data_IF_309370046012
#
_entry.id   IF_309370046012
#
_cell.length_a   1.000
_cell.length_b   1.000
_cell.length_c   1.000
_cell.angle_alpha   90.00
_cell.angle_beta   90.00
_cell.angle_gamma   90.00
#
_symmetry.space_group_name_H-M   'P 1'
#
loop_
_entity.id
_entity.type
_entity.pdbx_description
1 polymer ?
#
# COMPACT_ATOMS: atom_id res chain seq x y z
N UNK A 1 8.58 -18.60 -28.14
CA UNK A 1 8.95 -18.85 -29.31
C UNK A 1 9.37 -17.67 -30.83
N UNK A 2 7.95 -17.01 -30.29
CA UNK A 2 7.91 -15.83 -31.49
C UNK A 2 7.77 -14.18 -30.49
N UNK A 3 8.56 -14.08 -29.20
CA UNK A 3 8.71 -12.39 -28.66
C UNK A 3 9.23 -11.73 -29.23
N UNK A 4 10.29 -11.85 -30.41
CA UNK A 4 10.99 -11.18 -31.28
C UNK A 4 11.38 -11.63 -32.54
N UNK A 5 10.23 -11.63 -32.93
CA UNK A 5 10.44 -11.83 -34.69
C UNK A 5 11.18 -10.45 -35.53
N UNK A 6 12.80 -10.31 -35.87
CA UNK A 6 13.24 -9.13 -36.61
C UNK A 6 12.60 -8.19 -37.21
N UNK A 7 12.80 -7.28 -37.46
CA UNK A 7 12.03 -6.49 -38.61
C UNK A 7 12.02 -6.75 -40.00
N UNK A 8 13.32 -7.84 -40.21
CA UNK A 8 13.47 -8.02 -41.77
C UNK A 8 12.66 -9.61 -41.89
N UNK A 9 12.28 -10.43 -40.58
CA UNK A 9 11.39 -11.81 -40.61
C UNK A 9 9.97 -11.25 -40.60
N UNK A 10 9.21 -9.96 -40.36
CA UNK A 10 8.16 -9.44 -40.18
C UNK A 10 7.95 -8.78 -41.62
N UNK A 11 8.65 -8.53 -42.39
CA UNK A 11 8.43 -8.08 -44.23
C UNK A 11 8.43 -9.62 -44.71
N UNK A 12 8.90 -10.32 -44.30
CA UNK A 12 8.70 -12.18 -45.55
C UNK A 12 7.69 -12.44 -45.01
N UNK A 13 6.64 -12.11 -43.76
CA UNK A 13 5.78 -12.43 -43.38
C UNK A 13 4.43 -12.02 -44.14
N UNK A 14 4.53 -11.17 -45.12
CA UNK A 14 3.59 -10.25 -45.60
C UNK A 14 3.76 -10.53 -46.90
N UNK A 15 2.35 -11.13 -47.60
CA UNK A 15 2.07 -11.32 -49.37
C UNK A 15 2.74 -10.34 -49.99
N UNK A 16 3.95 -10.56 -51.22
CA UNK A 16 4.58 -10.04 -51.84
C UNK A 16 3.72 -10.78 -52.99
N UNK A 17 2.72 -10.17 -53.74
CA UNK A 17 2.21 -9.84 -55.46
C UNK A 17 2.84 -9.49 -56.20
N UNK A 18 3.00 -10.01 -57.43
CA UNK A 18 3.70 -9.15 -59.02
C UNK A 18 3.55 -8.12 -58.62
N UNK A 19 4.72 -7.33 -58.17
CA UNK A 19 4.49 -5.52 -58.08
C UNK A 19 4.07 -4.84 -57.54
N UNK A 20 3.71 -5.70 -55.78
CA UNK A 20 2.57 -4.71 -55.10
C UNK A 20 2.93 -5.25 -53.85
N UNK A 21 3.89 -4.22 -52.83
CA UNK A 21 4.11 -4.91 -51.66
C UNK A 21 2.72 -4.61 -50.55
N UNK A 22 2.25 -5.45 -49.85
CA UNK A 22 1.41 -4.85 -49.16
C UNK A 22 1.98 -4.44 -48.16
N UNK A 23 1.17 -3.23 -47.41
CA UNK A 23 1.75 -2.07 -46.25
C UNK A 23 1.34 -2.56 -44.92
N UNK A 24 -0.20 -3.46 -44.70
CA UNK A 24 -0.66 -3.68 -43.58
C UNK A 24 -1.65 -4.87 -44.21
N UNK A 25 -1.27 -5.82 -43.07
CA UNK A 25 -2.35 -7.42 -43.18
C UNK A 25 -2.99 -7.18 -41.44
N UNK A 26 -3.88 -7.94 -41.25
CA UNK A 26 -4.47 -8.24 -40.17
C UNK A 26 -4.58 -10.15 -40.29
N UNK A 27 -4.83 -10.35 -39.09
CA UNK A 27 -5.78 -12.00 -38.53
C UNK A 27 -6.54 -11.21 -37.79
N UNK A 28 -7.59 -12.11 -37.70
CA UNK A 28 -8.97 -12.15 -36.87
C UNK A 28 -9.62 -13.73 -37.12
N UNK A 29 -9.78 -13.71 -35.54
CA UNK A 29 -10.58 -15.32 -35.54
C UNK A 29 -11.46 -14.52 -34.62
N UNK A 30 -12.36 -15.53 -34.85
CA UNK A 30 -14.23 -15.61 -34.02
C UNK A 30 -13.87 -16.58 -32.80
N UNK A 31 -14.00 -16.91 -31.79
CA UNK A 31 -14.43 -17.47 -30.55
C UNK A 31 -15.92 -17.61 -30.59
N UNK A 32 -16.03 -18.39 -30.25
CA UNK A 32 -17.38 -19.10 -28.74
C UNK A 32 -17.26 -18.56 -27.99
N UNK A 33 -18.00 -18.35 -26.97
CA UNK A 33 -17.44 -18.02 -25.58
C UNK A 33 -18.76 -18.32 -24.71
N UNK A 34 -19.40 -19.41 -25.19
CA UNK A 34 -20.43 -19.87 -24.55
C UNK A 34 -20.62 -19.87 -22.98
N UNK A 35 -19.21 -21.19 -22.88
CA UNK A 35 -18.99 -21.13 -21.58
C UNK A 35 -18.34 -20.20 -20.88
N UNK A 36 -17.57 -18.95 -20.89
CA UNK A 36 -17.25 -17.84 -20.26
C UNK A 36 -16.34 -18.28 -20.01
N UNK A 37 -14.96 -19.07 -20.35
CA UNK A 37 -13.73 -19.26 -20.29
C UNK A 37 -12.55 -18.54 -20.73
N UNK A 38 -13.31 -17.04 -21.29
CA UNK A 38 -12.65 -16.06 -20.96
C UNK A 38 -13.42 -15.00 -20.58
N UNK A 39 -12.93 -13.91 -19.79
CA UNK A 39 -13.49 -13.05 -19.02
C UNK A 39 -13.89 -12.08 -19.28
N UNK A 40 -14.79 -11.99 -20.18
CA UNK A 40 -15.67 -11.21 -21.32
C UNK A 40 -16.96 -11.39 -21.41
N UNK A 41 -17.88 -10.35 -20.73
CA UNK A 41 -19.63 -10.93 -20.60
C UNK A 41 -19.66 -10.47 -22.11
N UNK A 42 -19.61 -11.60 -22.98
CA UNK A 42 -20.26 -11.50 -24.17
C UNK A 42 -20.06 -13.03 -25.02
N UNK A 43 -20.56 -13.40 -25.41
CA UNK A 43 -21.00 -14.76 -26.02
C UNK A 43 -19.82 -14.99 -27.54
N UNK A 44 -19.72 -14.25 -27.97
CA UNK A 44 -18.67 -13.65 -29.46
C UNK A 44 -17.65 -12.92 -29.04
N UNK A 45 -16.32 -13.67 -28.95
CA UNK A 45 -14.93 -12.96 -28.66
C UNK A 45 -14.21 -12.83 -29.72
N UNK A 46 -14.14 -11.74 -30.74
CA UNK A 46 -13.27 -11.70 -31.61
C UNK A 46 -11.80 -10.49 -31.33
N UNK A 47 -10.79 -11.70 -32.06
CA UNK A 47 -9.51 -11.11 -31.61
C UNK A 47 -9.03 -11.05 -32.81
N UNK A 48 -8.68 -9.20 -32.97
CA UNK A 48 -7.70 -9.05 -34.34
C UNK A 48 -6.45 -8.91 -33.83
N UNK A 49 -5.35 -9.11 -34.19
CA UNK A 49 -4.26 -8.69 -34.64
C UNK A 49 -3.70 -8.75 -36.08
N UNK A 50 -3.40 -7.14 -35.74
CA UNK A 50 -2.68 -6.27 -36.91
C UNK A 50 -1.44 -6.19 -36.77
N UNK A 51 -0.43 -6.36 -37.23
CA UNK A 51 0.61 -6.64 -38.30
C UNK A 51 1.69 -5.27 -37.48
N UNK A 52 2.39 -5.42 -36.51
CA UNK A 52 2.90 -3.92 -36.03
C UNK A 52 2.61 -3.30 -34.80
N UNK A 53 1.44 -3.85 -34.29
CA UNK A 53 1.42 -3.12 -32.70
C UNK A 53 1.18 -4.29 -31.81
N UNK A 54 2.36 -3.76 -30.74
CA UNK A 54 2.40 -5.10 -29.81
C UNK A 54 1.03 -4.45 -28.74
N UNK A 55 -0.30 -5.65 -28.71
CA UNK A 55 -1.09 -5.65 -27.89
C UNK A 55 -0.67 -6.64 -26.46
N UNK A 56 -1.14 -6.05 -25.16
CA UNK A 56 -0.90 -7.44 -24.05
C UNK A 56 -1.87 -7.83 -24.13
N UNK A 57 -0.91 -9.42 -23.57
CA UNK A 57 -1.77 -10.58 -23.89
C UNK A 57 -2.25 -11.12 -22.48
N UNK A 58 -2.56 -10.24 -21.58
CA UNK A 58 -3.22 -10.78 -20.25
C UNK A 58 -4.04 -11.96 -20.22
N UNK A 59 -5.02 -11.37 -21.09
CA UNK A 59 -6.70 -11.91 -21.32
C UNK A 59 -6.24 -13.69 -21.82
N UNK A 60 -5.54 -13.89 -22.24
CA UNK A 60 -5.17 -15.42 -23.00
C UNK A 60 -4.45 -15.97 -22.07
N UNK A 61 -3.82 -15.52 -21.45
CA UNK A 61 -3.32 -16.23 -20.26
C UNK A 61 -4.24 -16.16 -18.83
N UNK A 62 -5.34 -15.21 -18.70
CA UNK A 62 -6.25 -15.73 -17.92
C UNK A 62 -7.22 -16.96 -18.79
N UNK A 63 -7.47 -16.89 -20.00
CA UNK A 63 -7.93 -17.98 -20.89
C UNK A 63 -7.46 -19.35 -20.43
N UNK A 64 -6.21 -19.38 -19.95
CA UNK A 64 -5.40 -20.79 -20.16
C UNK A 64 -4.84 -20.93 -21.18
N UNK A 65 -4.87 -19.90 -22.56
CA UNK A 65 -3.93 -19.77 -23.57
C UNK A 65 -2.57 -19.10 -23.62
N UNK A 66 -1.69 -20.24 -22.68
CA UNK A 66 -0.24 -19.93 -21.98
C UNK A 66 0.71 -19.96 -23.16
N UNK A 67 1.63 -19.11 -23.42
CA UNK A 67 2.72 -18.37 -24.71
C UNK A 67 3.60 -19.56 -24.64
N UNK A 68 3.79 -20.24 -23.21
CA UNK A 68 4.84 -21.16 -22.94
C UNK A 68 4.22 -22.79 -23.22
N UNK A 69 2.99 -22.86 -23.76
CA UNK A 69 2.48 -24.38 -24.12
C UNK A 69 2.69 -24.65 -25.54
N UNK A 70 3.74 -24.86 -26.23
CA UNK A 70 3.80 -25.41 -27.36
C UNK A 70 3.27 -26.52 -27.91
N UNK A 71 2.41 -27.10 -27.28
CA UNK A 71 1.59 -28.42 -27.71
C UNK A 71 -0.19 -27.61 -28.81
N UNK A 72 -0.34 -26.68 -28.51
CA UNK A 72 -1.94 -26.45 -28.93
C UNK A 72 -1.02 -26.55 -30.08
N UNK A 73 -0.09 -26.22 -30.98
CA UNK A 73 -0.02 -26.32 -32.24
C UNK A 73 1.86 -26.85 -32.51
N UNK A 74 1.65 -27.85 -33.01
CA UNK A 74 2.96 -28.60 -33.15
C UNK A 74 3.66 -28.16 -34.73
N UNK A 75 4.76 -27.84 -34.91
CA UNK A 75 5.16 -27.42 -35.98
C UNK A 75 5.57 -28.36 -37.08
N UNK A 76 6.05 -28.27 -38.28
CA UNK A 76 6.09 -29.66 -38.84
C UNK A 76 8.00 -29.44 -38.69
N UNK A 77 7.93 -31.20 -38.47
CA UNK A 77 9.16 -32.11 -38.37
C UNK A 77 9.17 -31.85 -36.75
N UNK A 78 8.66 -31.50 -36.08
CA UNK A 78 8.74 -31.23 -34.05
C UNK A 78 8.09 -32.35 -33.70
N UNK A 79 7.28 -32.93 -34.33
CA UNK A 79 7.02 -34.50 -33.67
C UNK A 79 7.75 -35.19 -33.34
N UNK A 80 8.88 -35.71 -34.07
CA UNK A 80 9.80 -36.46 -34.28
C UNK A 80 10.56 -36.40 -32.76
N UNK A 81 10.75 -35.26 -32.60
CA UNK A 81 11.28 -34.83 -31.20
C UNK A 81 10.53 -34.98 -29.63
N UNK A 82 9.21 -35.13 -30.27
CA UNK A 82 7.89 -35.56 -28.96
C UNK A 82 8.03 -36.62 -28.60
N UNK A 83 8.76 -37.51 -29.83
CA UNK A 83 8.04 -39.05 -29.43
C UNK A 83 9.60 -39.48 -29.03
N UNK A 84 10.54 -39.07 -28.95
CA UNK A 84 12.07 -39.39 -28.84
C UNK A 84 12.86 -38.56 -27.51
N UNK A 85 11.27 -37.84 -26.75
CA UNK A 85 12.22 -37.14 -25.62
C UNK A 85 12.27 -37.89 -24.74
N UNK A 86 13.56 -37.31 -23.78
CA UNK A 86 13.82 -38.43 -22.89
C UNK A 86 12.66 -38.14 -21.72
N UNK A 87 12.61 -39.48 -20.58
CA UNK A 87 12.21 -38.91 -19.48
C UNK A 87 11.69 -37.32 -18.62
N UNK A 88 13.10 -37.31 -18.52
CA UNK A 88 13.13 -35.86 -17.64
C UNK A 88 12.68 -34.93 -19.06
N UNK A 89 12.50 -35.08 -19.87
CA UNK A 89 12.82 -33.76 -20.74
C UNK A 89 10.57 -34.11 -21.08
N UNK A 90 10.24 -35.27 -20.75
CA UNK A 90 8.64 -35.22 -20.56
C UNK A 90 8.15 -34.61 -19.31
N UNK A 91 8.74 -35.00 -18.74
CA UNK A 91 8.02 -34.40 -17.19
C UNK A 91 8.37 -32.89 -16.97
N UNK A 92 10.06 -32.22 -17.52
CA UNK A 92 10.10 -30.79 -17.56
C UNK A 92 8.89 -30.26 -18.45
N UNK A 93 8.38 -31.00 -19.29
CA UNK A 93 7.46 -30.79 -20.34
C UNK A 93 5.84 -31.12 -19.19
N UNK A 94 5.14 -31.46 -18.90
CA UNK A 94 4.34 -32.18 -17.86
C UNK A 94 3.82 -30.67 -16.83
N UNK A 95 5.46 -30.50 -16.14
CA UNK A 95 5.45 -29.55 -15.18
C UNK A 95 5.08 -27.98 -16.00
N UNK A 96 5.57 -28.07 -17.43
CA UNK A 96 5.35 -26.70 -17.75
C UNK A 96 3.47 -26.53 -18.63
N UNK A 97 2.74 -27.58 -18.58
CA UNK A 97 1.73 -27.83 -18.96
C UNK A 97 1.10 -27.31 -17.76
N UNK A 98 0.98 -27.92 -16.87
CA UNK A 98 0.51 -28.12 -15.81
C UNK A 98 0.66 -26.88 -14.68
N UNK A 99 1.49 -25.70 -15.38
CA UNK A 99 1.59 -24.48 -14.67
C UNK A 99 2.42 -24.45 -13.58
N UNK A 100 3.04 -25.25 -13.21
CA UNK A 100 3.76 -25.23 -11.92
C UNK A 100 4.56 -25.14 -12.03
N UNK A 101 5.48 -24.60 -13.38
CA UNK A 101 6.73 -23.73 -13.39
C UNK A 101 6.60 -22.18 -12.85
N UNK A 102 5.08 -21.88 -13.71
CA UNK A 102 4.57 -20.16 -13.04
C UNK A 102 4.04 -19.80 -11.71
N UNK A 103 4.11 -20.74 -11.32
CA UNK A 103 3.87 -21.02 -9.95
C UNK A 103 5.05 -21.14 -9.30
N UNK A 104 6.15 -22.03 -9.10
CA UNK A 104 7.67 -22.16 -9.00
C UNK A 104 8.18 -20.70 -8.88
N UNK A 105 8.21 -20.13 -10.35
CA UNK A 105 8.59 -18.71 -10.41
C UNK A 105 7.90 -17.72 -9.54
N UNK A 106 6.26 -17.30 -9.40
CA UNK A 106 6.10 -16.16 -8.79
C UNK A 106 6.68 -16.82 -7.10
N UNK A 107 6.51 -18.21 -6.86
CA UNK A 107 6.94 -18.50 -5.45
C UNK A 107 8.07 -17.68 -5.02
N UNK A 108 9.08 -18.36 -5.90
CA UNK A 108 10.80 -17.48 -6.14
C UNK A 108 10.84 -15.98 -5.87
N UNK A 109 10.01 -15.58 -6.50
CA UNK A 109 9.96 -13.73 -6.59
C UNK A 109 9.68 -13.15 -5.76
N UNK A 110 8.31 -14.13 -4.86
CA UNK A 110 7.70 -13.32 -3.62
C UNK A 110 8.79 -14.16 -2.40
N UNK A 111 9.80 -14.85 -2.51
CA UNK A 111 10.58 -15.16 -1.42
C UNK A 111 11.53 -14.44 -1.67
N UNK A 112 11.96 -13.70 -2.41
CA UNK A 112 13.35 -12.62 -2.70
C UNK A 112 12.84 -11.42 -2.24
N UNK A 113 11.23 -10.94 -2.68
CA UNK A 113 10.07 -9.91 -1.78
C UNK A 113 10.77 -10.04 -0.27
N UNK A 114 10.01 -10.96 0.19
CA UNK A 114 9.85 -11.22 1.57
C UNK A 114 10.77 -11.18 2.72
N UNK A 115 12.64 -11.50 1.91
CA UNK A 115 13.35 -11.23 2.06
C UNK A 115 14.10 -9.78 2.21
N UNK A 116 13.70 -9.22 1.07
CA UNK A 116 14.03 -7.49 1.15
C UNK A 116 13.10 -6.99 2.13
N UNK A 117 12.02 -7.09 2.29
CA UNK A 117 11.14 -7.48 3.23
C UNK A 117 11.87 -7.08 4.77
N UNK A 118 12.67 -8.57 5.51
CA UNK A 118 12.51 -8.50 6.14
C UNK A 118 13.83 -7.80 6.55
N UNK A 119 14.72 -7.26 5.31
CA UNK A 119 16.14 -6.48 5.25
C UNK A 119 15.55 -4.98 6.02
N UNK A 120 14.78 -4.74 5.46
CA UNK A 120 14.02 -3.37 5.85
C UNK A 120 13.54 -3.09 7.10
N UNK A 121 13.00 -4.39 7.76
CA UNK A 121 12.11 -4.46 8.68
C UNK A 121 13.16 -4.51 10.23
N UNK A 122 14.71 -5.15 9.66
CA UNK A 122 15.78 -5.06 11.04
C UNK A 122 16.72 -2.94 10.46
N UNK A 123 16.21 -2.45 9.30
CA UNK A 123 16.56 -1.34 9.05
C UNK A 123 16.16 -0.40 10.36
N UNK A 124 14.61 -0.38 10.15
CA UNK A 124 13.63 0.11 10.59
C UNK A 124 13.91 -0.12 12.07
N UNK A 125 14.41 -1.53 12.54
CA UNK A 125 13.95 -1.40 14.34
C UNK A 125 15.50 -1.02 14.66
N UNK A 126 16.56 -0.87 13.82
CA UNK A 126 18.05 -0.12 14.18
C UNK A 126 17.36 1.61 14.36
N UNK A 127 16.56 1.88 13.38
CA UNK A 127 16.59 3.35 13.52
C UNK A 127 15.33 3.79 14.84
N UNK A 128 14.51 3.29 15.01
CA UNK A 128 13.60 3.18 16.41
C UNK A 128 14.54 3.29 17.22
N UNK A 129 15.48 1.58 17.32
CA UNK A 129 16.31 1.97 18.58
C UNK A 129 16.96 2.84 18.94
N UNK A 130 17.76 3.85 17.98
CA UNK A 130 18.12 4.86 17.60
C UNK A 130 17.52 6.15 18.22
N UNK A 131 15.95 5.83 17.75
CA UNK A 131 15.39 7.55 18.53
C UNK A 131 14.91 7.44 19.82
N UNK A 132 14.59 5.91 20.13
CA UNK A 132 14.20 6.06 21.80
C UNK A 132 15.31 5.87 22.59
N UNK A 133 16.87 6.28 22.24
CA UNK A 133 18.01 6.58 22.76
C UNK A 133 18.27 8.08 22.76
N UNK A 134 18.02 9.06 21.42
CA UNK A 134 17.79 10.15 21.41
C UNK A 134 16.44 10.86 22.68
N UNK A 135 15.74 10.12 22.37
CA UNK A 135 14.41 10.63 22.99
C UNK A 135 14.55 10.38 25.16
N UNK A 136 15.58 9.33 25.03
CA UNK A 136 16.09 9.27 26.71
C UNK A 136 16.67 10.28 26.99
N UNK A 137 17.83 10.67 25.60
CA UNK A 137 18.95 11.63 26.34
C UNK A 137 17.81 13.05 25.80
N UNK A 138 17.24 13.29 25.71
CA UNK A 138 16.47 14.70 25.63
C UNK A 138 15.22 14.97 26.96
N UNK A 139 14.74 13.73 27.09
CA UNK A 139 14.10 13.99 28.33
C UNK A 139 14.81 13.93 29.46
N UNK A 140 16.35 13.77 29.98
CA UNK A 140 17.06 13.91 30.92
C UNK A 140 18.15 15.25 30.89
N UNK A 141 18.09 15.89 29.73
CA UNK A 141 18.24 17.38 29.10
C UNK A 141 17.16 18.36 29.83
N UNK A 142 16.00 17.52 29.27
CA UNK A 142 14.48 18.49 30.24
C UNK A 142 14.78 18.33 31.64
N UNK A 143 14.73 17.58 31.99
CA UNK A 143 14.47 17.20 33.39
C UNK A 143 15.98 18.17 34.13
N UNK A 144 16.89 18.05 33.59
CA UNK A 144 18.33 18.38 33.93
C UNK A 144 17.66 20.27 34.25
N UNK A 145 16.86 20.60 32.81
CA UNK A 145 16.91 22.90 32.45
C UNK A 145 15.36 22.98 33.59
N UNK A 146 14.67 21.86 34.10
CA UNK A 146 13.67 22.39 35.02
C UNK A 146 14.18 22.06 36.12
N UNK A 147 15.30 20.97 36.75
CA UNK A 147 15.69 21.04 37.92
C UNK A 147 16.80 22.59 37.88
N UNK A 148 17.18 22.81 37.13
CA UNK A 148 17.94 24.17 37.06
C UNK A 148 17.20 25.29 37.10
N UNK A 149 16.02 25.59 37.00
CA UNK A 149 14.77 26.62 36.47
C UNK A 149 14.33 26.68 37.97
N UNK A 150 13.72 25.55 38.94
CA UNK A 150 13.39 25.18 39.72
C UNK A 150 14.49 25.69 40.88
N UNK A 151 15.81 25.56 40.64
CA UNK A 151 16.77 25.79 41.83
C UNK A 151 16.64 27.97 41.53
N UNK A 152 16.79 27.98 40.31
CA UNK A 152 16.67 29.45 39.92
C UNK A 152 15.77 30.24 40.68
N UNK A 153 14.42 29.77 40.81
CA UNK A 153 13.33 30.08 40.93
C UNK A 153 13.27 30.26 42.67
N UNK A 154 13.95 28.71 43.27
CA UNK A 154 13.83 28.21 44.63
C UNK A 154 14.67 29.98 45.63
N UNK A 155 15.76 30.10 44.70
CA UNK A 155 16.77 31.42 44.71
C UNK A 155 16.24 32.88 45.05
N UNK A 156 15.19 32.87 44.00
CA UNK A 156 14.32 34.24 43.81
C UNK A 156 13.57 34.18 44.82
N UNK A 157 13.10 33.23 45.73
CA UNK A 157 11.84 33.49 46.03
C UNK A 157 12.68 32.81 47.91
N UNK A 158 13.93 33.21 48.15
CA UNK A 158 14.47 33.09 49.67
C UNK A 158 14.46 34.54 49.82
N UNK A 159 13.97 34.00 51.77
CA UNK A 159 13.62 34.65 52.49
C UNK A 159 15.46 36.32 52.63
N UNK A 160 16.49 35.87 52.17
CA UNK A 160 17.27 37.25 51.87
C UNK A 160 16.60 38.00 51.29
N UNK A 161 16.29 38.18 49.78
CA UNK A 161 15.12 38.92 48.90
C UNK A 161 13.75 39.00 49.39
N UNK A 162 13.13 39.15 49.96
CA UNK A 162 12.18 39.45 50.74
C UNK A 162 12.35 40.55 51.18
N UNK A 163 12.99 41.54 51.23
CA UNK A 163 12.96 42.95 51.57
C UNK A 163 12.83 43.73 50.21
N UNK A 164 13.58 43.27 49.05
CA UNK A 164 13.25 43.93 47.65
C UNK A 164 11.94 43.42 47.29
N UNK A 165 11.36 42.54 47.70
CA UNK A 165 9.80 41.33 46.78
C UNK A 165 8.74 42.61 48.28
N UNK A 166 9.26 43.02 49.15
CA UNK A 166 8.25 43.96 50.14
C UNK A 166 8.12 45.15 49.08
N UNK A 167 9.19 45.54 48.81
CA UNK A 167 9.43 46.96 47.68
C UNK A 167 8.57 47.02 46.52
N UNK A 168 9.07 45.86 46.02
CA UNK A 168 8.00 45.70 44.36
C UNK A 168 6.66 45.21 44.52
N UNK A 169 6.26 44.83 45.47
CA UNK A 169 5.20 44.51 45.88
C UNK A 169 4.39 46.03 46.17
N UNK A 170 5.27 46.29 47.27
CA UNK A 170 4.34 47.77 47.78
C UNK A 170 4.95 48.96 46.25
N UNK A 171 5.44 49.10 45.74
CA UNK A 171 5.51 49.84 44.39
C UNK A 171 4.56 49.17 43.49
N UNK A 172 4.05 47.97 43.23
CA UNK A 172 2.80 47.74 42.39
C UNK A 172 1.57 47.67 43.06
N UNK A 173 1.45 47.81 44.06
CA UNK A 173 0.10 48.30 45.08
C UNK A 173 0.29 49.60 45.59
N UNK A 174 1.29 50.60 44.96
CA UNK A 174 0.98 52.05 45.21
C UNK A 174 -0.35 52.69 44.74
N UNK A 175 -1.28 53.12 45.94
CA UNK A 175 -2.35 53.80 45.56
C UNK A 175 -2.14 54.97 44.71
N UNK A 176 -0.97 55.61 44.41
CA UNK A 176 -0.90 56.56 43.97
C UNK A 176 -0.18 56.57 42.57
N UNK A 177 -0.24 55.28 42.14
CA UNK A 177 0.30 55.08 40.72
C UNK A 177 -0.41 54.47 39.99
N UNK A 178 -1.08 55.80 38.43
CA UNK A 178 -2.41 55.12 37.75
C UNK A 178 -1.64 54.50 36.55
N UNK A 179 -1.48 53.17 36.57
CA UNK A 179 -1.96 52.61 35.24
C UNK A 179 -3.07 51.33 35.11
N UNK A 180 -4.05 50.96 36.51
CA UNK A 180 -5.03 50.40 36.38
C UNK A 180 -5.92 50.56 34.86
N UNK A 181 -6.47 51.54 34.64
CA UNK A 181 -7.30 52.05 33.44
C UNK A 181 -6.55 51.18 31.90
N UNK A 182 -5.57 50.82 32.13
CA UNK A 182 -5.38 50.15 30.69
C UNK A 182 -5.19 48.69 31.21
N UNK A 183 -4.25 48.53 31.97
CA UNK A 183 -3.95 46.77 31.94
C UNK A 183 -5.83 46.44 32.66
N UNK A 184 -6.71 46.95 33.53
CA UNK A 184 -7.81 46.57 33.39
C UNK A 184 -8.83 46.46 31.84
N UNK A 185 -8.77 47.17 31.26
CA UNK A 185 -8.94 46.86 29.83
C UNK A 185 -8.72 46.00 28.67
N UNK A 186 -6.96 45.78 28.81
CA UNK A 186 -6.52 44.69 28.72
C UNK A 186 -6.35 43.46 28.89
N UNK A 187 -6.74 43.08 30.62
CA UNK A 187 -7.23 41.54 31.12
C UNK A 187 -8.54 41.48 30.81
N UNK A 188 -9.72 42.42 30.78
CA UNK A 188 -10.91 42.14 30.14
C UNK A 188 -10.72 41.45 28.83
N UNK A 189 -9.99 42.25 28.23
CA UNK A 189 -10.00 41.93 26.73
C UNK A 189 -9.42 40.55 26.60
N UNK A 190 -8.36 40.29 27.10
CA UNK A 190 -7.44 38.73 27.73
C UNK A 190 -8.80 37.83 27.96
N UNK A 191 -9.56 37.91 28.40
CA UNK A 191 -10.79 36.85 29.75
C UNK A 191 -11.81 37.07 27.98
N UNK A 192 -11.54 37.79 27.70
CA UNK A 192 -13.40 37.37 26.35
C UNK A 192 -12.31 36.91 25.51
N UNK A 193 -11.28 37.56 25.20
CA UNK A 193 -10.40 36.35 24.06
C UNK A 193 -10.31 34.34 24.07
N UNK A 194 -10.03 34.84 25.74
CA UNK A 194 -9.88 33.61 26.67
C UNK A 194 -11.22 32.12 26.30
N UNK A 195 -12.28 33.37 26.65
CA UNK A 195 -13.77 32.62 26.71
C UNK A 195 -13.79 32.87 24.90
N UNK A 196 -13.71 33.32 24.41
CA UNK A 196 -13.80 32.73 22.90
C UNK A 196 -12.99 32.06 22.31
N UNK A 197 -11.85 31.85 22.64
CA UNK A 197 -11.05 30.55 22.36
C UNK A 197 -11.98 29.44 22.87
N UNK A 198 -12.01 28.95 24.35
CA UNK A 198 -12.91 27.88 25.19
C UNK A 198 -13.84 27.86 24.55
N UNK A 199 -15.30 29.00 23.96
CA UNK A 199 -15.99 28.66 23.48
C UNK A 199 -16.31 28.10 21.48
N UNK A 200 -14.91 28.28 21.14
CA UNK A 200 -14.27 27.43 20.04
C UNK A 200 -13.75 26.12 20.41
N UNK A 201 -13.21 26.03 21.07
CA UNK A 201 -12.58 25.08 21.73
C UNK A 201 -13.85 23.84 22.08
N UNK A 202 -14.90 23.99 22.59
CA UNK A 202 -15.93 23.72 22.64
C UNK A 202 -16.80 23.08 21.54
N UNK A 203 -16.51 23.93 20.54
CA UNK A 203 -17.48 23.71 19.39
C UNK A 203 -16.58 22.57 18.92
N UNK A 204 -15.49 22.73 18.62
CA UNK A 204 -14.11 22.00 17.84
C UNK A 204 -14.31 20.70 18.70
N UNK A 205 -14.75 20.45 19.83
CA UNK A 205 -14.73 19.16 20.62
C UNK A 205 -16.00 18.19 20.40
N UNK A 206 -17.36 19.27 20.01
CA UNK A 206 -18.40 18.95 19.68
C UNK A 206 -17.99 17.84 18.04
N UNK A 207 -18.00 18.53 17.10
CA UNK A 207 -17.27 18.45 15.60
C UNK A 207 -16.53 16.85 15.69
N UNK A 208 -15.25 16.96 16.88
CA UNK A 208 -14.57 15.66 17.31
C UNK A 208 -15.37 14.53 17.40
N UNK A 209 -16.08 14.70 18.39
CA UNK A 209 -17.35 13.46 19.20
C UNK A 209 -17.76 13.27 17.88
N UNK A 210 -18.75 14.23 17.11
CA UNK A 210 -19.29 13.60 16.05
C UNK A 210 -18.99 12.69 15.15
N UNK A 211 -17.56 13.18 14.77
CA UNK A 211 -16.41 12.90 13.76
C UNK A 211 -16.41 11.00 13.84
N UNK A 212 -15.74 11.19 15.56
CA UNK A 212 -15.74 9.50 16.42
C UNK A 212 -17.11 8.65 16.20
N UNK A 213 -17.91 9.23 16.15
CA UNK A 213 -19.14 8.64 16.24
C UNK A 213 -19.28 7.91 14.85
N UNK A 214 -19.07 8.70 13.60
CA UNK A 214 -18.94 8.67 12.34
C UNK A 214 -17.79 7.32 12.11
N UNK A 215 -17.18 7.69 12.45
CA UNK A 215 -15.87 6.44 12.33
C UNK A 215 -16.25 5.01 12.74
N UNK A 216 -16.81 5.55 13.72
CA UNK A 216 -17.72 4.14 14.93
C UNK A 216 -18.37 3.16 13.84
N UNK A 217 -19.65 3.80 13.28
CA UNK A 217 -20.78 3.52 12.44
C UNK A 217 -19.88 2.84 11.03
N UNK A 218 -18.57 3.49 10.13
CA UNK A 218 -18.31 2.94 9.56
C UNK A 218 -17.77 2.03 9.69
N UNK A 219 -16.65 1.53 10.63
CA UNK A 219 -16.25 0.34 11.45
C UNK A 219 -16.86 -0.21 11.88
N UNK A 220 -18.03 -0.77 12.63
CA UNK A 220 -18.83 -2.01 12.51
C UNK A 220 -19.75 -2.11 11.09
N UNK A 221 -19.74 -1.09 10.15
CA UNK A 221 -20.31 -1.64 8.50
C UNK A 221 -18.91 -2.19 8.18
N UNK A 222 -18.10 -1.91 8.21
CA UNK A 222 -16.63 -2.30 7.67
C UNK A 222 -16.80 -4.42 8.44
N UNK A 223 -17.01 -4.57 9.70
CA UNK A 223 -17.16 -5.33 10.32
C UNK A 223 -17.99 -6.34 10.23
N UNK A 224 -18.86 -5.77 9.62
CA UNK A 224 -20.52 -6.51 8.86
C UNK A 224 -20.19 -7.08 7.94
N UNK A 225 -19.84 -6.03 6.95
CA UNK A 225 -19.77 -7.05 5.28
C UNK A 225 -18.34 -7.93 5.67
N UNK A 226 -17.30 -7.80 6.21
CA UNK A 226 -16.24 -8.44 6.30
C UNK A 226 -17.27 -9.83 6.98
N UNK A 227 -18.13 -9.97 7.55
CA UNK A 227 -18.77 -11.23 8.14
C UNK A 227 -19.47 -11.58 7.13
N UNK A 228 -20.35 -10.75 6.38
CA UNK A 228 -21.06 -11.10 5.68
C UNK A 228 -19.94 -12.19 4.49
N UNK A 229 -18.93 -11.15 4.08
CA UNK A 229 -18.10 -12.21 2.92
C UNK A 229 -17.67 -13.33 3.39
N UNK A 230 -16.96 -13.39 4.78
CA UNK A 230 -16.71 -14.80 5.42
C UNK A 230 -17.70 -15.98 5.56
N UNK A 231 -19.33 -15.48 5.44
CA UNK A 231 -20.05 -16.34 5.60
C UNK A 231 -20.40 -16.67 3.89
N UNK A 232 -20.11 -15.75 3.23
CA UNK A 232 -20.25 -16.29 1.14
C UNK A 232 -19.35 -17.34 1.70
N UNK A 233 -17.50 -16.94 1.87
CA UNK A 233 -16.58 -17.84 1.74
C UNK A 233 -17.51 -19.15 2.34
N UNK A 234 -17.69 -19.35 3.11
CA UNK A 234 -18.47 -20.42 3.85
C UNK A 234 -19.31 -21.40 2.95
N UNK A 235 -20.24 -20.41 2.58
CA UNK A 235 -21.21 -21.49 1.63
C UNK A 235 -20.98 -21.74 0.17
N UNK A 236 -19.95 -21.02 -0.55
CA UNK A 236 -19.52 -21.41 -1.56
C UNK A 236 -18.50 -22.79 -1.84
N UNK A 237 -18.70 -23.68 -0.35
CA UNK A 237 -17.86 -24.43 -0.88
C UNK A 237 -16.36 -24.71 -1.22
N UNK A 238 -15.63 -24.46 -0.63
CA UNK A 238 -14.06 -24.32 -0.48
C UNK A 238 -13.67 -24.93 1.06
N UNK A 239 -13.83 -25.98 0.92
CA UNK A 239 -13.38 -25.82 2.33
C UNK A 239 -11.87 -25.52 2.75
N UNK A 240 -11.71 -24.53 3.95
CA UNK A 240 -10.70 -23.68 4.27
C UNK A 240 -10.20 -25.25 5.28
N UNK A 241 -9.42 -26.12 4.59
CA UNK A 241 -8.01 -26.44 5.34
C UNK A 241 -7.35 -25.73 6.54
N UNK A 242 -7.42 -24.42 6.70
CA UNK A 242 -6.50 -23.76 7.64
C UNK A 242 -7.23 -22.59 8.10
N UNK A 243 -7.64 -22.57 9.31
CA UNK A 243 -8.02 -21.20 10.13
C UNK A 243 -7.49 -20.28 10.16
N UNK A 244 -6.27 -20.31 10.34
CA UNK A 244 -4.94 -19.20 11.02
C UNK A 244 -3.85 -19.78 9.56
N UNK A 245 -3.14 -18.24 9.11
CA UNK A 245 -1.83 -18.34 8.73
C UNK A 245 -0.75 -19.26 9.23
N UNK A 246 -0.65 -19.32 10.61
CA UNK A 246 0.47 -20.34 11.31
C UNK A 246 -0.50 -21.78 11.33
N UNK A 247 -1.46 -22.37 11.07
CA UNK A 247 -1.84 -23.60 10.75
C UNK A 247 -2.01 -23.96 9.46
N UNK A 248 -1.07 -23.31 8.15
CA UNK A 248 -0.84 -23.45 7.17
C UNK A 248 0.53 -23.72 7.07
N UNK A 249 1.28 -23.32 8.13
CA UNK A 249 2.90 -23.12 7.66
C UNK A 249 3.13 -24.64 8.36
N UNK A 250 2.80 -25.62 8.49
CA UNK A 250 3.04 -26.65 9.43
C UNK A 250 3.01 -28.00 8.49
#
# INVERSE_FOLDING_TARGET
MFQILQSEDRRALRHEDTGHQVLSAFVEIVLDNFDNHIPVEKEEVRLRRTFGLKKEMNILESARFTRSNPYYVVQQGKITTLTLMKDSERLDLLKEIGGTCIYEERRQECLKIMQEIGNKRKQIFQVVQYLDERLRELAEEKDFIESQNNGIVLSIWKPENLSNHQIIFNHMYNPNHKPMLRTGKELNLLQKKIQDSSDELETVNLMYKEQVAKEEEITKGIMEREKQLSVLYQKEGCPTEFSSEADRDK
#
